data_IF_306839366448
#
_entry.id   IF_306839366448
#
_cell.length_a   1.000
_cell.length_b   1.000
_cell.length_c   1.000
_cell.angle_alpha   90.00
_cell.angle_beta   90.00
_cell.angle_gamma   90.00
#
_symmetry.space_group_name_H-M   'P 1'
#
loop_
_entity.id
_entity.type
_entity.pdbx_description
1 polymer ?
#
# COMPACT_ATOMS: atom_id res chain seq x y z
N UNK A 1 -2.54 11.67 18.31
CA UNK A 1 -1.09 11.59 16.86
C UNK A 1 -1.64 12.49 15.76
N UNK A 2 -1.00 13.02 15.14
CA UNK A 2 -1.13 14.04 14.24
C UNK A 2 -1.16 13.09 13.07
N UNK A 3 -2.15 13.29 12.01
CA UNK A 3 -2.22 12.72 10.94
C UNK A 3 -0.82 12.70 10.03
N UNK A 4 -0.23 11.91 10.17
CA UNK A 4 0.73 11.98 9.10
C UNK A 4 0.39 11.75 7.16
N UNK A 5 0.72 12.50 6.56
CA UNK A 5 0.42 12.56 5.23
C UNK A 5 1.24 11.93 4.00
N UNK A 6 0.94 11.49 3.47
CA UNK A 6 2.06 10.43 2.54
C UNK A 6 1.82 10.74 1.11
N UNK A 7 2.70 11.61 0.05
CA UNK A 7 2.04 11.99 -1.23
C UNK A 7 2.14 10.43 -1.91
N UNK A 8 1.71 11.32 -3.23
CA UNK A 8 1.28 9.66 -4.70
C UNK A 8 3.20 9.16 -4.85
N UNK A 9 3.92 10.31 -4.97
CA UNK A 9 5.13 9.41 -5.40
C UNK A 9 6.08 8.81 -4.25
N UNK A 10 5.70 9.40 -2.76
CA UNK A 10 6.22 8.37 -1.59
C UNK A 10 5.33 6.88 -1.63
N UNK A 11 3.96 6.93 -1.96
CA UNK A 11 3.41 5.50 -2.30
C UNK A 11 3.44 5.11 -3.12
N UNK A 12 4.15 5.72 -4.56
CA UNK A 12 4.88 4.61 -5.90
C UNK A 12 6.02 4.50 -5.36
N UNK A 13 7.44 4.75 -4.48
CA UNK A 13 8.37 4.69 -4.15
C UNK A 13 8.21 3.36 -2.94
N UNK A 14 7.04 3.23 -1.66
CA UNK A 14 6.92 1.89 -1.15
C UNK A 14 6.61 0.77 -1.52
N UNK A 15 5.76 0.81 -2.93
CA UNK A 15 5.25 -0.31 -3.38
C UNK A 15 6.61 -0.93 -4.57
N UNK A 16 7.37 -0.17 -4.88
CA UNK A 16 8.72 -0.56 -6.09
C UNK A 16 9.53 -1.61 -5.80
N UNK A 17 9.77 -1.95 -4.60
CA UNK A 17 10.78 -2.63 -4.68
C UNK A 17 12.10 -1.63 -4.67
N UNK A 18 13.16 -1.84 -5.59
CA UNK A 18 14.12 -1.43 -6.49
C UNK A 18 13.83 -0.55 -7.24
N UNK A 19 12.54 -0.35 -7.66
CA UNK A 19 12.21 0.82 -8.57
C UNK A 19 10.74 1.29 -8.14
N UNK A 20 10.43 2.40 -7.95
CA UNK A 20 8.84 2.54 -7.74
C UNK A 20 7.61 2.38 -8.72
N UNK A 21 6.74 2.06 -7.98
CA UNK A 21 5.48 1.64 -9.14
C UNK A 21 5.30 2.76 -10.22
N UNK A 22 4.57 2.92 -11.22
CA UNK A 22 4.18 4.18 -12.03
C UNK A 22 2.90 4.54 -11.70
N UNK A 23 2.45 5.69 -12.15
CA UNK A 23 1.09 6.30 -11.68
C UNK A 23 0.00 5.07 -12.12
N UNK A 24 0.07 5.23 -13.19
CA UNK A 24 -0.93 4.00 -14.03
C UNK A 24 -1.28 2.70 -13.10
N UNK A 25 -0.08 2.16 -12.37
CA UNK A 25 -0.16 0.79 -11.35
C UNK A 25 -1.19 1.84 -10.45
N UNK A 26 -1.32 2.60 -9.53
CA UNK A 26 -1.58 3.69 -8.66
C UNK A 26 -3.06 4.03 -8.63
N UNK A 27 -3.26 4.04 -10.14
CA UNK A 27 -4.70 4.47 -10.85
C UNK A 27 -5.08 3.03 -11.20
N UNK A 28 -4.71 1.84 -11.43
CA UNK A 28 -5.62 0.73 -11.52
C UNK A 28 -5.65 0.54 -9.65
N UNK A 29 -5.05 0.50 -8.73
CA UNK A 29 -5.71 -0.17 -8.22
C UNK A 29 -6.91 0.82 -7.52
N UNK A 30 -6.80 2.32 -7.31
CA UNK A 30 -7.93 2.80 -6.86
C UNK A 30 -8.94 3.18 -8.08
N UNK A 31 -9.23 2.16 -9.14
CA UNK A 31 -10.35 1.90 -9.85
C UNK A 31 -10.90 -0.25 -9.71
N UNK A 32 -9.95 -0.57 -8.99
CA UNK A 32 -9.95 -1.90 -8.53
C UNK A 32 -10.38 -2.06 -7.16
N UNK A 33 -11.83 -2.92 -7.54
CA UNK A 33 -12.64 -2.42 -5.99
C UNK A 33 -12.41 -4.13 -5.54
N UNK A 34 -11.75 -4.80 -5.60
CA UNK A 34 -11.19 -5.82 -4.98
C UNK A 34 -10.13 -5.87 -4.33
N UNK A 35 -9.12 -4.42 -5.07
CA UNK A 35 -7.96 -4.24 -4.12
C UNK A 35 -8.35 -3.17 -3.12
N UNK A 36 -9.51 -2.96 -3.05
CA UNK A 36 -9.82 -1.68 -1.54
C UNK A 36 -8.68 -1.00 -1.37
N UNK A 37 -8.30 -0.17 -2.07
CA UNK A 37 -7.05 0.49 -1.67
C UNK A 37 -7.16 2.01 -1.36
N UNK A 38 -6.75 2.32 0.22
CA UNK A 38 -7.37 3.28 0.40
C UNK A 38 -7.81 4.88 -0.70
N UNK A 39 -8.48 5.66 -0.38
CA UNK A 39 -9.44 6.19 -1.20
C UNK A 39 -7.98 8.22 -1.14
N UNK A 40 -7.15 8.49 -2.07
CA UNK A 40 -6.68 10.09 -1.84
C UNK A 40 -7.54 10.83 -1.48
N UNK A 41 -6.74 11.76 -0.38
CA UNK A 41 -7.67 13.00 -0.23
C UNK A 41 -6.34 14.02 -1.58
N UNK A 42 -7.18 15.07 -1.55
CA UNK A 42 -5.98 15.81 -3.17
C UNK A 42 -6.22 17.11 -2.43
N UNK A 43 -4.93 17.72 -1.96
CA UNK A 43 -4.47 18.75 -1.48
C UNK A 43 -4.15 19.66 -2.97
N UNK A 44 -4.70 20.58 -3.32
CA UNK A 44 -4.90 20.80 -4.48
C UNK A 44 -4.64 20.18 -5.35
N UNK A 45 -3.76 20.13 -6.32
CA UNK A 45 -3.92 18.95 -7.60
C UNK A 45 -2.74 18.17 -7.49
N UNK A 46 -2.24 17.66 -5.79
CA UNK A 46 -1.91 16.54 -5.73
C UNK A 46 -2.53 15.51 -4.65
N UNK A 47 -2.06 14.48 -5.21
CA UNK A 47 -3.01 13.56 -4.11
C UNK A 47 -2.25 13.11 -3.12
N UNK A 48 -2.66 12.82 -1.68
CA UNK A 48 -2.35 12.32 -0.47
C UNK A 48 -2.71 11.62 0.04
N UNK A 49 -2.09 10.52 0.82
CA UNK A 49 -2.69 9.44 1.65
C UNK A 49 -2.72 9.69 3.06
N UNK A 50 -3.38 9.21 4.17
CA UNK A 50 -3.26 9.23 5.70
C UNK A 50 -1.94 7.75 5.06
N UNK A 51 -1.39 8.13 6.58
CA UNK A 51 -0.83 6.55 7.01
C UNK A 51 -1.31 5.37 6.91
N UNK A 52 -1.69 5.99 7.98
CA UNK A 52 -2.51 4.79 8.90
C UNK A 52 -3.06 4.33 8.26
N UNK A 53 -4.38 4.64 7.14
CA UNK A 53 -5.10 3.79 6.24
C UNK A 53 -4.25 3.44 5.49
N UNK A 54 -3.32 3.59 4.67
CA UNK A 54 -2.03 2.82 4.11
C UNK A 54 -1.47 1.48 4.86
N UNK A 55 -1.22 1.98 5.93
CA UNK A 55 -1.13 0.78 7.27
C UNK A 55 -2.07 -0.11 7.18
N UNK A 56 -3.10 0.23 8.09
CA UNK A 56 -4.72 -0.68 7.80
C UNK A 56 -4.57 -1.46 6.57
N UNK A 57 -4.70 -0.77 5.51
CA UNK A 57 -4.75 -1.32 4.27
C UNK A 57 -3.58 -2.78 3.99
N UNK A 58 -2.20 -2.36 4.35
CA UNK A 58 -1.16 -3.81 4.67
C UNK A 58 -1.44 -4.48 5.75
N UNK A 59 -2.30 -4.14 6.57
CA UNK A 59 -2.57 -5.33 7.62
C UNK A 59 -3.29 -6.12 7.30
N UNK A 60 -4.57 -6.14 6.52
CA UNK A 60 -5.65 -6.40 5.65
C UNK A 60 -5.45 -7.46 4.59
N UNK A 61 -4.13 -7.48 4.22
CA UNK A 61 -3.70 -8.45 2.86
C UNK A 61 -3.00 -9.16 3.46
N UNK A 62 -3.33 -10.76 3.48
CA UNK A 62 -2.35 -11.83 3.56
C UNK A 62 -1.18 -11.18 2.73
N UNK A 63 -0.27 -11.10 3.54
CA UNK A 63 1.16 -10.76 3.12
C UNK A 63 1.47 -12.58 2.54
N UNK A 64 1.66 -12.12 0.90
CA UNK A 64 2.04 -13.24 0.36
C UNK A 64 2.87 -14.41 1.13
N UNK A 65 2.73 -15.77 1.95
CA UNK A 65 3.43 -16.03 2.13
C UNK A 65 4.71 -16.09 2.50
N UNK A 66 5.51 -15.55 3.32
CA UNK A 66 7.37 -15.76 3.33
C UNK A 66 7.50 -17.39 3.44
N UNK A 67 8.51 -17.07 2.58
CA UNK A 67 8.38 -18.92 2.62
C UNK A 67 8.88 -19.12 4.51
N UNK A 68 9.57 -17.93 5.19
CA UNK A 68 9.62 -18.06 6.39
C UNK A 68 8.71 -18.45 7.44
N UNK A 69 7.15 -18.27 6.79
CA UNK A 69 6.28 -18.42 7.85
C UNK A 69 5.81 -20.06 7.25
N UNK A 70 6.66 -20.95 6.24
CA UNK A 70 6.19 -21.97 5.55
C UNK A 70 7.30 -23.00 6.46
N UNK A 71 8.37 -22.21 7.40
CA UNK A 71 9.66 -23.17 7.87
C UNK A 71 8.89 -23.55 9.63
N UNK A 72 7.81 -22.65 9.95
CA UNK A 72 7.56 -23.11 11.52
C UNK A 72 6.15 -24.12 11.49
N UNK A 73 5.36 -24.11 10.62
CA UNK A 73 4.30 -25.14 10.24
C UNK A 73 5.16 -26.26 9.49
N UNK A 74 5.95 -26.89 9.67
CA UNK A 74 6.64 -28.09 9.16
C UNK A 74 7.01 -28.96 10.95
N UNK A 75 7.24 -28.36 11.35
CA UNK A 75 8.08 -28.89 13.03
C UNK A 75 6.85 -29.35 13.91
N UNK A 76 5.59 -29.45 13.69
CA UNK A 76 4.59 -29.88 14.92
C UNK A 76 4.26 -31.14 13.70
#
# INVERSE_FOLDING_TARGET
>A
MEPTWVSARAVRQRYGGEQPISDMTLHRWLNNPAMNFPRPTYFGRFRFWRLDEIEAWERDRPRGRTLADAETEAAA
#
